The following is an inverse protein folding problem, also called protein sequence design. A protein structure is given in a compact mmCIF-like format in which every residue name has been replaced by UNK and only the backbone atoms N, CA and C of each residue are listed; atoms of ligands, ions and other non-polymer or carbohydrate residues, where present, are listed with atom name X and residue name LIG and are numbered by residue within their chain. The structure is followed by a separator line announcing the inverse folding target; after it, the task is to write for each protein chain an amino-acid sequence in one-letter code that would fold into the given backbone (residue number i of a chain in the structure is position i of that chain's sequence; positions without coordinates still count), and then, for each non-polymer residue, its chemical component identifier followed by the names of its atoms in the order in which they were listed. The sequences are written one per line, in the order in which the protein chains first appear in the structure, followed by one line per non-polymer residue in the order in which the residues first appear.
data_IF_636668922514
#
_entry.id   IF_636668922514
#
_cell.length_a   1.000
_cell.length_b   1.000
_cell.length_c   1.000
_cell.angle_alpha   90.00
_cell.angle_beta   90.00
_cell.angle_gamma   90.00
#
_symmetry.space_group_name_H-M   'P 1'
#
loop_
_entity.id
_entity.type
_entity.pdbx_description
1 polymer ?
#
# COMPACT_ATOMS: atom_id res chain seq x y z
N UNK A 1 7.82 -17.36 -6.74
CA UNK A 1 6.80 -15.86 -6.65
C UNK A 1 7.88 -14.84 -7.28
N UNK A 2 7.36 -14.25 -8.45
CA UNK A 2 7.80 -13.31 -9.54
C UNK A 2 7.83 -11.91 -8.37
N UNK A 3 8.93 -11.06 -8.16
CA UNK A 3 8.81 -9.47 -7.48
C UNK A 3 9.70 -9.09 -8.25
N UNK A 4 8.99 -8.90 -9.74
CA UNK A 4 9.96 -8.23 -10.94
C UNK A 4 9.04 -6.52 -10.92
N UNK A 5 8.22 -6.26 -9.96
CA UNK A 5 7.59 -5.03 -10.14
C UNK A 5 8.23 -4.08 -8.98
N UNK A 6 8.25 -2.51 -9.33
CA UNK A 6 8.91 -1.51 -8.23
C UNK A 6 7.62 -1.10 -8.01
N UNK A 7 7.53 -0.95 -6.73
CA UNK A 7 6.31 0.08 -6.06
C UNK A 7 6.89 0.96 -5.38
N UNK A 8 6.41 1.83 -5.36
CA UNK A 8 6.81 3.09 -4.13
C UNK A 8 5.94 2.92 -2.94
N UNK A 9 6.50 3.04 -1.43
CA UNK A 9 5.76 2.76 0.05
C UNK A 9 5.68 4.35 0.12
N UNK A 10 4.92 4.64 0.44
CA UNK A 10 4.24 6.11 1.07
C UNK A 10 4.09 5.99 2.44
N UNK A 11 4.87 6.84 3.23
CA UNK A 11 4.10 6.54 4.67
C UNK A 11 4.49 8.10 5.94
N UNK A 12 4.35 8.32 6.25
CA UNK A 12 4.77 9.65 7.15
C UNK A 12 5.72 8.93 8.56
N UNK A 13 6.65 9.54 9.30
CA UNK A 13 7.24 9.79 10.50
C UNK A 13 6.86 10.99 11.39
N UNK A 14 6.93 10.63 12.46
CA UNK A 14 6.04 12.03 12.99
C UNK A 14 7.56 12.38 14.00
N UNK A 15 8.10 13.86 13.84
CA UNK A 15 8.94 14.23 14.98
C UNK A 15 8.59 15.52 15.61
N UNK A 16 9.21 15.47 16.73
CA UNK A 16 8.47 17.03 17.61
C UNK A 16 9.63 18.23 16.71
N UNK A 17 9.27 19.00 16.71
CA UNK A 17 10.76 19.92 16.68
C UNK A 17 10.56 20.80 17.59
N UNK A 18 11.96 21.52 17.96
CA UNK A 18 12.19 22.38 19.09
C UNK A 18 11.24 23.17 19.62
N UNK A 19 9.94 23.36 19.29
CA UNK A 19 8.86 24.09 20.26
C UNK A 19 7.98 22.77 20.81
N UNK A 20 8.03 21.60 20.55
CA UNK A 20 7.16 20.60 20.94
C UNK A 20 6.18 20.45 20.07
N UNK A 21 5.99 21.02 19.18
CA UNK A 21 4.73 20.77 17.76
C UNK A 21 5.73 19.72 17.57
N UNK A 22 4.48 18.51 17.03
CA UNK A 22 4.69 17.31 16.37
C UNK A 22 4.21 17.51 15.13
N UNK A 23 4.99 17.09 14.41
CA UNK A 23 5.14 16.96 12.24
C UNK A 23 5.01 16.03 12.16
N UNK A 24 4.21 16.12 10.85
CA UNK A 24 4.39 14.79 9.99
C UNK A 24 5.49 15.01 8.59
N UNK A 25 6.06 13.90 8.29
CA UNK A 25 7.40 14.19 7.25
C UNK A 25 7.00 12.72 6.65
N UNK A 26 7.01 13.39 5.46
CA UNK A 26 6.63 11.98 4.23
C UNK A 26 7.41 11.22 4.06
N UNK A 27 7.50 9.96 3.70
CA UNK A 27 8.66 9.19 3.42
C UNK A 27 8.44 8.77 2.14
N UNK A 28 9.33 7.72 1.41
CA UNK A 28 9.13 7.15 0.25
C UNK A 28 10.07 6.33 -0.01
N UNK A 29 9.71 5.36 0.06
CA UNK A 29 10.71 3.79 -0.61
C UNK A 29 10.21 2.71 -1.45
N UNK A 30 11.07 2.96 -2.20
CA UNK A 30 10.76 1.75 -3.62
C UNK A 30 11.59 0.62 -3.12
N UNK A 31 10.74 -0.28 -3.42
CA UNK A 31 10.63 -2.15 -2.77
C UNK A 31 10.55 -2.98 -4.62
N UNK A 32 10.59 -4.31 -4.52
CA UNK A 32 10.19 -4.64 -5.30
C UNK A 32 9.08 -5.95 -4.78
N UNK A 33 8.10 -5.79 -5.49
CA UNK A 33 6.97 -6.75 -5.42
C UNK A 33 6.28 -7.31 -6.71
N UNK A 34 5.47 -8.20 -6.29
CA UNK A 34 5.11 -9.15 -7.37
C UNK A 34 3.21 -8.18 -7.29
N UNK A 35 2.89 -7.92 -8.52
CA UNK A 35 1.84 -7.58 -8.56
C UNK A 35 0.99 -8.04 -9.32
N UNK A 36 -0.47 -8.52 -8.52
CA UNK A 36 -1.88 -8.78 -9.14
C UNK A 36 -2.65 -8.35 -9.35
N UNK A 37 -3.92 -8.57 -9.67
CA UNK A 37 -5.44 -8.20 -9.56
C UNK A 37 -5.99 -8.76 -8.24
N UNK A 38 -6.59 -7.85 -7.63
CA UNK A 38 -7.88 -8.79 -6.61
C UNK A 38 -8.80 -9.76 -7.38
N UNK A 39 -8.79 -10.63 -6.24
CA UNK A 39 -9.54 -11.45 -6.69
C UNK A 39 -10.90 -11.29 -7.15
N UNK A 40 -11.97 -12.14 -8.04
CA UNK A 40 -13.05 -10.98 -8.05
C UNK A 40 -14.50 -11.42 -6.55
N UNK A 41 -13.64 -12.77 -6.02
CA UNK A 41 -14.39 -12.30 -4.50
C UNK A 41 -14.04 -11.46 -3.77
N UNK A 42 -12.69 -11.05 -3.77
CA UNK A 42 -12.52 -9.77 -2.61
C UNK A 42 -12.59 -8.66 -3.22
N UNK A 43 -12.50 -8.74 -4.45
CA UNK A 43 -13.34 -7.13 -4.85
C UNK A 43 -15.04 -6.63 -4.58
N UNK A 44 -15.74 -8.00 -4.49
CA UNK A 44 -17.25 -8.14 -4.40
C UNK A 44 -17.15 -7.70 -2.47
N UNK A 45 -16.16 -8.31 -1.74
CA UNK A 45 -16.73 -8.18 -0.55
C UNK A 45 -15.80 -6.81 -0.33
N UNK A 46 -15.14 -6.22 -0.69
CA UNK A 46 -14.65 -4.79 -0.50
C UNK A 46 -15.26 -3.92 -0.67
N UNK A 47 -16.21 -3.93 -2.09
CA UNK A 47 -17.42 -3.53 -2.57
C UNK A 47 -18.22 -3.37 -1.56
N UNK A 48 -18.85 -4.35 -0.78
CA UNK A 48 -20.05 -3.88 -0.25
C UNK A 48 -19.46 -3.22 1.20
N UNK A 49 -18.35 -3.34 1.51
CA UNK A 49 -17.81 -2.47 2.26
C UNK A 49 -17.23 -1.30 2.23
N UNK A 50 -17.96 -0.36 1.41
CA UNK A 50 -17.39 0.97 0.05
C UNK A 50 -15.97 1.27 0.48
N UNK A 51 -15.03 -0.26 -0.06
CA UNK A 51 -13.94 -0.20 -0.86
C UNK A 51 -13.75 -0.15 -2.15
N UNK A 52 -12.50 -0.12 -3.32
CA UNK A 52 -12.77 0.14 -4.32
C UNK A 52 -11.40 -1.25 -4.52
N UNK A 53 -11.19 -2.17 -4.41
CA UNK A 53 -10.11 -2.77 -4.58
C UNK A 53 -9.68 -2.78 -5.81
N UNK A 54 -8.35 -3.16 -5.87
CA UNK A 54 -7.96 -2.85 -7.60
C UNK A 54 -6.46 -3.98 -7.43
N UNK A 55 -5.52 -3.84 -6.21
CA UNK A 55 -4.47 -4.67 -7.01
C UNK A 55 -3.97 -5.29 -5.45
N UNK A 56 -2.96 -6.33 -5.28
CA UNK A 56 -2.46 -7.04 -4.41
C UNK A 56 -1.07 -7.02 -4.62
N UNK A 57 -0.72 -6.76 -3.94
CA UNK A 57 1.03 -6.25 -4.22
C UNK A 57 1.80 -7.56 -3.04
N UNK A 58 2.24 -8.13 -3.09
CA UNK A 58 3.55 -9.34 -2.50
C UNK A 58 4.75 -8.94 -2.72
N UNK A 59 4.94 -8.97 -1.08
CA UNK A 59 6.75 -8.79 -1.06
C UNK A 59 7.19 -9.10 -0.15
N UNK A 60 8.66 -8.97 0.54
CA UNK A 60 9.15 -9.24 1.43
C UNK A 60 8.30 -8.36 2.85
N UNK A 61 7.98 -8.88 3.98
CA UNK A 61 7.59 -8.78 4.94
C UNK A 61 8.76 -7.48 5.80
N UNK A 62 9.38 -8.23 5.29
CA UNK A 62 10.96 -6.83 6.44
C UNK A 62 11.29 -6.03 5.79
N UNK A 63 10.56 -5.85 4.34
CA UNK A 63 10.80 -4.40 3.72
C UNK A 63 9.68 -3.81 3.72
N UNK A 64 8.36 -4.53 4.46
CA UNK A 64 7.29 -3.30 4.90
C UNK A 64 7.49 -2.78 6.54
N UNK A 65 7.19 -1.64 6.34
CA UNK A 65 7.39 -0.83 7.62
C UNK A 65 5.98 -0.08 7.88
N UNK A 66 4.66 -0.41 7.68
CA UNK A 66 3.41 0.18 7.81
C UNK A 66 2.85 1.18 7.01
N UNK A 67 3.51 1.25 6.54
CA UNK A 67 2.89 2.60 5.12
C UNK A 67 1.55 2.03 4.71
N UNK A 68 1.03 3.09 4.68
CA UNK A 68 -0.84 3.01 4.18
C UNK A 68 -0.81 3.38 2.13
N UNK A 69 0.28 3.73 1.95
CA UNK A 69 -0.26 4.17 0.71
C UNK A 69 0.50 3.62 -0.18
N UNK A 70 0.44 3.12 -1.25
CA UNK A 70 1.60 2.40 -2.28
C UNK A 70 1.12 3.43 -3.79
N UNK A 71 2.46 3.40 -4.46
CA UNK A 71 2.31 4.00 -5.62
C UNK A 71 2.69 3.33 -6.85
N UNK A 72 2.09 3.32 -7.91
CA UNK A 72 2.29 2.17 -9.08
C UNK A 72 1.88 2.43 -10.09
N UNK A 73 2.65 2.27 -11.19
CA UNK A 73 2.05 3.17 -12.83
C UNK A 73 1.77 4.54 -12.34
N UNK A 74 2.61 5.35 -11.96
CA UNK A 74 1.85 6.16 -11.77
C UNK A 74 0.82 6.78 -10.84
N UNK A 75 0.31 6.01 -10.44
CA UNK A 75 -1.30 5.98 -9.31
C UNK A 75 -1.15 5.86 -7.76
N UNK A 76 -2.53 6.17 -7.22
CA UNK A 76 -2.01 6.09 -6.21
C UNK A 76 -2.81 5.09 -5.41
N UNK A 77 -2.87 4.37 -4.35
CA UNK A 77 -3.53 3.48 -3.76
C UNK A 77 -2.98 3.51 -2.25
N UNK A 78 -4.15 3.20 -1.82
CA UNK A 78 -4.50 2.99 -0.24
C UNK A 78 -4.50 1.84 -0.35
N UNK A 79 -3.90 1.58 0.67
CA UNK A 79 -3.42 -0.29 1.80
C UNK A 79 -4.76 -0.11 2.86
N UNK A 80 -5.72 -0.97 2.85
CA UNK A 80 -6.82 -0.99 3.81
C UNK A 80 -6.96 -2.46 4.07
N UNK A 81 -5.81 -3.50 3.87
CA UNK A 81 -5.92 -4.61 4.87
C UNK A 81 -4.39 -5.28 4.07
N UNK A 82 -3.46 -5.96 5.23
CA UNK A 82 -2.38 -6.55 5.25
C UNK A 82 -2.20 -8.52 5.36
N UNK A 83 -1.60 -9.08 4.86
CA UNK A 83 -1.98 -10.23 5.22
C UNK A 83 -0.48 -11.09 5.07
N UNK A 84 -0.46 -11.53 6.40
CA UNK A 84 1.66 -12.00 6.77
C UNK A 84 1.55 -13.79 5.76
N UNK A 85 1.75 -13.46 4.67
CA UNK A 85 1.89 -15.47 3.83
C UNK A 85 3.07 -15.94 4.42
N UNK A 86 3.36 -16.95 3.44
CA UNK A 86 4.27 -17.86 3.78
C UNK A 86 5.92 -17.29 3.40
N UNK A 87 6.77 -17.79 4.00
CA UNK A 87 8.20 -17.43 3.34
C UNK A 87 8.60 -15.66 3.63
N UNK A 88 8.23 -15.48 4.43
CA UNK A 88 8.06 -13.97 5.13
C UNK A 88 8.12 -12.93 4.09
N UNK A 89 6.62 -13.32 3.37
CA UNK A 89 6.25 -12.74 2.76
C UNK A 89 4.71 -11.83 3.14
N UNK A 90 4.48 -10.70 3.06
CA UNK A 90 3.26 -9.96 3.00
C UNK A 90 2.64 -9.69 1.84
N UNK A 91 0.85 -9.51 2.11
CA UNK A 91 0.41 -8.80 0.50
C UNK A 91 -0.50 -7.64 1.54
N UNK A 92 -0.38 -6.77 0.38
CA UNK A 92 -0.83 -5.72 0.69
C UNK A 92 -1.78 -5.24 -0.30
N UNK A 93 -3.09 -5.39 0.39
CA UNK A 93 -4.08 -5.38 -0.71
C UNK A 93 -4.81 -3.73 -0.53
N UNK A 94 -4.84 -3.23 -1.80
CA UNK A 94 -4.99 -1.83 -2.53
C UNK A 94 -6.43 -1.21 -3.15
N UNK A 95 -6.56 -0.02 -2.55
CA UNK A 95 -8.12 0.29 -3.28
C UNK A 95 -7.33 1.65 -4.28
N UNK A 96 -8.01 2.29 -5.17
CA UNK A 96 -7.81 3.46 -6.02
C UNK A 96 -8.08 4.25 -5.00
N UNK A 97 -7.03 4.82 -4.45
CA UNK A 97 -7.02 5.74 -3.67
C UNK A 97 -7.42 7.13 -4.26
N UNK A 98 -8.59 8.50 -3.69
CA UNK A 98 -8.51 9.51 -4.67
C UNK A 98 -9.83 9.58 -5.59
N UNK A 99 -10.24 8.25 -5.98
CA UNK A 99 -10.70 8.50 -7.35
C UNK A 99 -11.40 9.91 -7.39
N UNK A 100 -11.53 10.42 -6.87
CA UNK A 100 -12.09 11.56 -7.53
C UNK A 100 -10.98 12.42 -7.68
N UNK A 101 -10.72 12.47 -7.32
CA UNK A 101 -9.56 13.34 -7.26
C UNK A 101 -8.91 13.03 -7.96
N UNK A 102 -9.52 12.72 -8.79
CA UNK A 102 -8.36 12.92 -9.42
C UNK A 102 -8.84 12.94 -10.59
N UNK A 103 -9.48 13.28 -10.20
CA UNK A 103 -9.54 13.41 -10.98
C UNK A 103 -9.13 13.91 -11.37
#
# INVERSE_FOLDING_TARGET
MDRSSIITLIGYTKEQDENGVWRKTPTTRQVYAQVDSVTREEFYEGGRNGLNPEYRFTMFAYDYRGEDTVQYNGRTYGIYRTYLGREDTIELYAERKGGTNDV
#
